data_IF_590519620036
#
_entry.id   IF_590519620036
#
_cell.length_a   1.000
_cell.length_b   1.000
_cell.length_c   1.000
_cell.angle_alpha   90.00
_cell.angle_beta   90.00
_cell.angle_gamma   90.00
#
_symmetry.space_group_name_H-M   'P 1'
#
loop_
_entity.id
_entity.type
_entity.pdbx_description
1 polymer ?
#
# COMPACT_ATOMS: atom_id res chain seq x y z
N UNK A 1 -7.33 19.12 -7.44
CA UNK A 1 -6.03 19.12 -6.58
C UNK A 1 -5.44 20.53 -6.61
N UNK A 2 -4.98 21.10 -5.68
CA UNK A 2 -4.03 22.18 -5.79
C UNK A 2 -2.47 21.53 -5.55
N UNK A 3 -1.75 22.90 -6.71
CA UNK A 3 -0.38 22.37 -6.20
C UNK A 3 0.32 21.83 -5.18
N UNK A 4 -0.26 21.86 -4.15
CA UNK A 4 0.32 22.17 -2.80
C UNK A 4 -0.20 20.67 -2.12
N UNK A 5 -0.85 20.10 -2.65
CA UNK A 5 -1.56 18.83 -2.66
C UNK A 5 -0.32 17.66 -2.94
N UNK A 6 -0.09 18.02 -4.44
CA UNK A 6 1.13 17.46 -5.17
C UNK A 6 2.28 17.48 -4.48
N UNK A 7 2.73 17.97 -4.16
CA UNK A 7 3.93 19.00 -3.57
C UNK A 7 4.33 17.81 -2.16
N UNK A 8 2.99 17.86 -1.47
CA UNK A 8 2.72 16.82 0.07
C UNK A 8 2.93 15.38 -0.02
N UNK A 9 2.22 15.32 -1.37
CA UNK A 9 2.18 13.76 -1.78
C UNK A 9 3.99 13.42 -2.17
N UNK A 10 4.45 14.06 -3.08
CA UNK A 10 5.39 13.60 -3.71
C UNK A 10 6.39 13.30 -2.33
N UNK A 11 6.49 14.71 -1.42
CA UNK A 11 6.74 14.46 0.20
C UNK A 11 6.94 13.09 1.15
N UNK A 12 5.70 12.63 1.36
CA UNK A 12 5.21 11.74 1.65
C UNK A 12 6.03 10.41 0.86
N UNK A 13 5.79 10.10 0.20
CA UNK A 13 6.39 9.20 -1.39
C UNK A 13 7.70 9.02 -0.84
N UNK A 14 8.62 9.95 -1.43
CA UNK A 14 9.71 10.06 -0.77
C UNK A 14 10.34 9.99 0.61
N UNK A 15 9.40 10.62 1.81
CA UNK A 15 9.68 10.37 2.85
C UNK A 15 9.74 8.75 2.95
N UNK A 16 9.20 7.66 2.66
CA UNK A 16 8.83 6.55 3.07
C UNK A 16 9.48 5.62 2.08
N UNK A 17 9.43 5.98 0.90
CA UNK A 17 10.77 4.94 -0.02
C UNK A 17 12.20 5.25 0.78
N UNK A 18 12.37 6.27 1.40
CA UNK A 18 14.00 6.42 2.01
C UNK A 18 13.97 5.56 3.47
N UNK A 19 12.99 5.68 3.91
CA UNK A 19 12.69 5.07 5.18
C UNK A 19 12.14 3.19 4.47
N UNK A 20 11.69 2.90 4.01
CA UNK A 20 12.01 1.33 3.39
C UNK A 20 13.28 1.01 3.07
N UNK A 21 14.09 1.46 2.17
CA UNK A 21 15.90 1.53 1.75
C UNK A 21 16.50 1.27 3.30
N UNK A 22 16.53 2.63 4.04
CA UNK A 22 17.45 2.92 5.27
C UNK A 22 17.22 0.99 5.82
N UNK A 23 15.37 0.98 6.24
CA UNK A 23 15.32 -0.55 6.86
C UNK A 23 15.65 -1.64 6.49
N UNK A 24 15.67 -2.08 4.79
CA UNK A 24 16.18 -2.67 4.25
C UNK A 24 18.08 -3.03 4.56
N UNK A 25 18.25 -1.95 3.58
CA UNK A 25 19.73 -2.16 3.78
C UNK A 25 20.83 -2.28 5.26
N UNK A 26 20.24 -1.37 6.31
CA UNK A 26 20.71 -1.78 7.32
C UNK A 26 20.42 -3.14 8.50
N UNK A 27 19.83 -4.06 7.50
CA UNK A 27 19.47 -5.48 7.36
C UNK A 27 20.90 -6.42 7.13
N UNK A 28 21.88 -5.92 6.15
CA UNK A 28 22.99 -6.36 5.51
C UNK A 28 24.29 -5.91 5.95
N UNK A 29 24.35 -5.50 7.39
CA UNK A 29 25.69 -5.18 7.91
C UNK A 29 26.54 -4.81 6.72
N UNK A 30 26.40 -4.58 5.52
CA UNK A 30 27.55 -3.94 4.86
C UNK A 30 28.10 -2.48 5.47
N UNK A 31 29.00 -2.40 4.51
CA UNK A 31 30.30 -1.05 4.90
C UNK A 31 28.86 -0.16 4.20
N UNK A 32 28.81 1.29 4.69
CA UNK A 32 28.37 2.06 3.43
C UNK A 32 28.83 2.59 2.15
N UNK A 33 29.83 2.66 2.05
CA UNK A 33 31.10 2.79 1.13
C UNK A 33 31.23 1.88 0.17
N UNK A 34 31.29 0.20 0.26
CA UNK A 34 30.49 -0.58 -0.30
C UNK A 34 29.40 -0.72 -0.81
N UNK A 35 28.35 -0.35 -0.57
CA UNK A 35 26.98 -0.30 -0.23
C UNK A 35 26.45 0.63 -1.07
N UNK A 36 27.12 2.02 -1.24
CA UNK A 36 26.93 2.77 -2.36
C UNK A 36 27.42 2.58 -3.75
N UNK A 37 28.45 1.84 -3.92
CA UNK A 37 28.96 1.34 -4.87
C UNK A 37 27.77 0.86 -5.52
N UNK A 38 28.30 -0.71 -4.65
CA UNK A 38 26.83 -1.73 -5.00
C UNK A 38 25.16 -0.58 -5.67
N UNK A 39 25.20 0.23 -4.87
CA UNK A 39 23.91 1.10 -5.43
C UNK A 39 24.06 2.00 -6.65
N UNK A 40 25.25 1.91 -7.32
CA UNK A 40 25.94 3.30 -7.86
C UNK A 40 25.85 4.17 -7.49
N UNK A 41 25.67 4.87 -6.29
CA UNK A 41 24.89 6.44 -5.95
C UNK A 41 26.48 6.76 -5.39
N UNK A 42 26.78 7.90 -4.82
CA UNK A 42 27.60 8.61 -3.95
C UNK A 42 27.16 8.08 -2.80
N UNK A 43 28.57 8.52 -2.11
CA UNK A 43 28.51 7.83 -0.43
C UNK A 43 27.67 8.40 0.25
N UNK A 44 27.74 10.12 0.19
CA UNK A 44 27.14 11.14 1.02
C UNK A 44 25.44 11.00 0.50
N UNK A 45 25.28 10.80 -0.57
CA UNK A 45 23.78 10.60 -1.20
C UNK A 45 23.09 8.80 -0.44
N UNK A 46 24.10 7.82 -0.05
CA UNK A 46 23.47 6.71 0.56
C UNK A 46 23.12 7.22 2.30
N UNK A 47 24.37 7.95 2.73
CA UNK A 47 24.33 8.96 3.86
C UNK A 47 22.98 9.47 3.92
N UNK A 48 22.70 10.29 3.26
CA UNK A 48 20.92 11.01 3.67
C UNK A 48 20.06 9.84 3.45
N UNK A 49 19.75 9.40 2.85
CA UNK A 49 18.74 7.84 2.74
C UNK A 49 18.79 7.59 3.93
N UNK A 50 20.00 6.75 4.50
CA UNK A 50 19.84 6.18 5.69
C UNK A 50 20.06 7.07 7.22
N UNK A 51 20.20 8.30 7.03
CA UNK A 51 19.68 9.49 7.99
C UNK A 51 18.27 9.95 7.95
N UNK A 52 17.59 9.49 6.65
CA UNK A 52 16.22 10.30 6.85
C UNK A 52 16.35 11.62 5.89
N UNK A 53 17.27 12.37 5.58
CA UNK A 53 17.71 13.87 4.93
C UNK A 53 17.32 13.58 3.50
N UNK A 54 16.03 13.70 3.37
CA UNK A 54 15.45 12.89 1.97
C UNK A 54 15.40 14.50 0.99
N UNK A 55 15.32 15.75 1.31
CA UNK A 55 14.99 16.89 0.83
C UNK A 55 15.55 17.27 -0.30
N UNK A 56 17.14 16.86 -0.22
CA UNK A 56 17.65 17.05 -1.64
C UNK A 56 17.59 15.74 -2.42
N UNK A 57 17.05 14.44 -2.33
CA UNK A 57 16.72 13.34 -3.21
C UNK A 57 15.75 13.20 -3.75
N UNK A 58 15.85 13.06 -5.35
CA UNK A 58 15.02 12.84 -5.98
C UNK A 58 14.13 11.37 -5.44
N UNK A 59 12.62 11.00 -5.83
CA UNK A 59 12.05 9.87 -5.57
C UNK A 59 12.23 9.19 -6.58
N UNK A 60 12.53 9.88 -8.04
CA UNK A 60 12.99 9.08 -9.31
C UNK A 60 14.52 8.22 -8.78
N UNK A 61 15.62 8.85 -8.19
CA UNK A 61 16.62 8.15 -7.59
C UNK A 61 16.19 7.21 -6.62
N UNK A 62 15.31 7.84 -5.29
CA UNK A 62 15.32 6.48 -4.38
C UNK A 62 14.69 5.53 -5.13
N UNK A 63 13.29 5.21 -6.31
CA UNK A 63 12.90 3.92 -7.23
C UNK A 63 13.98 3.86 -7.20
N UNK A 64 14.92 4.06 -8.29
CA UNK A 64 16.03 3.54 -8.98
C UNK A 64 16.93 2.66 -8.22
N UNK A 65 17.31 3.41 -6.70
CA UNK A 65 17.70 2.62 -5.59
C UNK A 65 17.46 1.28 -5.27
N UNK A 66 15.91 1.38 -4.93
CA UNK A 66 15.03 0.43 -4.53
C UNK A 66 15.17 -0.45 -5.37
N UNK A 67 15.24 -0.78 -6.65
CA UNK A 67 15.22 -1.58 -7.87
C UNK A 67 16.61 -2.34 -8.33
N UNK A 68 17.70 -1.45 -7.35
CA UNK A 68 18.78 -2.15 -7.49
C UNK A 68 19.35 -2.30 -5.84
N UNK A 69 18.44 -2.60 -5.09
CA UNK A 69 18.91 -2.70 -3.64
C UNK A 69 17.82 -4.27 -3.68
N UNK A 70 17.22 -4.72 -4.76
CA UNK A 70 16.37 -5.66 -5.03
C UNK A 70 15.33 -5.86 -4.00
N UNK A 71 14.57 -4.36 -3.72
CA UNK A 71 13.09 -4.19 -2.54
C UNK A 71 12.07 -4.21 -3.63
N UNK A 72 11.42 -5.27 -3.38
CA UNK A 72 9.86 -5.09 -4.05
C UNK A 72 8.84 -4.01 -3.44
N UNK A 73 8.18 -3.16 -3.71
CA UNK A 73 7.74 -2.31 -3.15
C UNK A 73 6.48 -1.79 -3.85
N UNK A 74 5.39 -1.59 -3.27
CA UNK A 74 4.35 -0.66 -4.10
C UNK A 74 4.16 0.69 -3.64
N UNK A 75 4.24 1.72 -4.25
CA UNK A 75 3.57 3.08 -4.40
C UNK A 75 2.23 3.01 -4.42
N UNK A 76 1.72 3.62 -3.30
CA UNK A 76 0.20 4.36 -3.41
C UNK A 76 0.04 5.49 -3.37
N UNK A 77 -0.52 6.05 -4.53
CA UNK A 77 -1.12 7.85 -4.11
C UNK A 77 -2.99 7.37 -3.57
N UNK A 78 -3.22 8.31 -2.44
CA UNK A 78 -4.53 8.37 -1.75
C UNK A 78 -4.99 9.76 -2.51
N UNK A 79 -6.61 9.81 -1.79
CA UNK A 79 -7.22 10.80 -2.16
C UNK A 79 -6.56 12.31 -1.30
N UNK A 80 -5.70 11.72 -0.24
CA UNK A 80 -4.80 12.56 0.66
C UNK A 80 -3.87 12.15 0.62
N UNK A 81 -2.87 13.63 0.70
CA UNK A 81 -1.21 13.41 0.89
C UNK A 81 -0.76 12.33 2.19
N UNK A 82 -1.61 12.19 3.03
CA UNK A 82 -1.27 11.59 4.25
C UNK A 82 -1.25 9.70 3.77
N UNK A 83 -2.20 9.47 2.90
CA UNK A 83 -2.70 8.13 1.97
C UNK A 83 -1.62 7.63 1.63
N UNK A 84 -0.74 8.80 0.96
CA UNK A 84 0.47 8.20 0.26
C UNK A 84 1.49 7.71 0.58
N UNK A 85 2.38 6.52 0.01
CA UNK A 85 2.69 5.37 0.95
C UNK A 85 3.54 4.55 0.15
N UNK A 86 4.83 4.07 0.49
CA UNK A 86 5.53 2.74 0.19
C UNK A 86 5.31 1.54 0.95
N UNK A 87 5.05 0.53 0.45
CA UNK A 87 4.43 -0.76 1.23
C UNK A 87 5.51 -1.66 0.68
N UNK A 88 6.63 -2.16 1.46
CA UNK A 88 7.17 -3.24 1.13
C UNK A 88 6.24 -4.43 0.70
N UNK A 89 6.00 -5.37 -0.05
CA UNK A 89 5.26 -6.57 0.04
C UNK A 89 6.41 -7.40 0.63
N UNK A 90 5.72 -8.37 1.18
CA UNK A 90 5.76 -9.35 1.22
C UNK A 90 4.13 -9.66 0.95
N UNK A 91 4.18 -10.36 -0.70
CA UNK A 91 2.98 -10.18 -1.21
C UNK A 91 1.71 -11.30 -0.96
N UNK A 92 2.23 -11.82 0.40
CA UNK A 92 0.96 -12.88 1.48
C UNK A 92 0.83 -12.20 2.48
N UNK A 93 1.26 -10.83 2.96
CA UNK A 93 1.24 -10.12 4.25
C UNK A 93 -0.41 -9.37 4.23
N UNK A 94 -0.09 -8.67 2.97
CA UNK A 94 -1.97 -7.75 3.23
C UNK A 94 -2.69 -8.74 2.72
N UNK A 95 -2.91 -10.10 2.32
CA UNK A 95 -3.95 -11.02 2.02
C UNK A 95 -4.31 -11.43 3.11
N UNK A 96 -3.56 -11.01 4.60
CA UNK A 96 -3.38 -12.19 5.53
C UNK A 96 -3.85 -11.67 7.21
N UNK A 97 -3.80 -10.33 7.01
CA UNK A 97 -3.92 -9.65 9.00
C UNK A 97 -5.36 -9.69 8.71
N UNK A 98 -6.09 -9.94 8.24
CA UNK A 98 -7.45 -10.39 8.61
C UNK A 98 -8.50 -11.45 7.76
N UNK A 99 -7.79 -12.19 7.55
CA UNK A 99 -8.31 -13.39 7.16
C UNK A 99 -8.72 -14.22 8.33
N UNK A 100 -10.07 -14.06 8.93
CA UNK A 100 -10.43 -15.40 9.91
C UNK A 100 -10.84 -16.53 8.83
N UNK A 101 -10.42 -18.00 9.48
CA UNK A 101 -10.62 -18.94 8.41
C UNK A 101 -12.36 -18.81 8.46
N UNK A 102 -13.00 -18.09 9.30
CA UNK A 102 -15.26 -18.10 8.98
C UNK A 102 -15.17 -17.12 8.06
N UNK A 103 -14.03 -16.19 7.66
CA UNK A 103 -14.45 -15.43 6.99
C UNK A 103 -14.05 -15.99 5.60
N UNK A 104 -12.87 -16.46 5.54
CA UNK A 104 -12.84 -17.65 4.12
C UNK A 104 -13.83 -18.62 4.07
N UNK A 105 -14.06 -19.02 4.93
CA UNK A 105 -15.17 -20.55 5.17
C UNK A 105 -16.45 -19.98 4.71
N UNK A 106 -16.71 -18.59 5.08
CA UNK A 106 -17.87 -17.70 4.60
C UNK A 106 -17.99 -17.13 3.30
N UNK A 107 -16.85 -16.61 3.15
CA UNK A 107 -16.84 -16.58 1.31
C UNK A 107 -16.82 -17.95 0.56
N UNK A 108 -16.31 -18.90 0.61
CA UNK A 108 -16.12 -19.89 -0.18
C UNK A 108 -17.66 -20.90 -0.19
N UNK A 109 -18.30 -20.62 1.11
CA UNK A 109 -19.80 -21.25 0.92
C UNK A 109 -20.64 -19.99 -0.01
N UNK A 110 -20.27 -19.22 -0.02
CA UNK A 110 -21.06 -18.09 -0.43
C UNK A 110 -20.62 -18.26 -2.05
N UNK A 111 -19.50 -18.54 -2.35
CA UNK A 111 -19.14 -18.79 -3.75
C UNK A 111 -19.67 -19.89 -4.47
N UNK A 112 -19.68 -21.13 -3.58
CA UNK A 112 -20.22 -22.13 -4.00
C UNK A 112 -22.03 -22.33 -4.46
N UNK A 113 -22.45 -21.02 -3.08
CA UNK A 113 -24.05 -21.00 -3.36
C UNK A 113 -24.14 -20.53 -4.47
N UNK A 114 -23.43 -18.90 -4.69
CA UNK A 114 -23.41 -18.36 -6.15
C UNK A 114 -23.48 -19.25 -7.18
N UNK A 115 -22.90 -20.08 -7.12
CA UNK A 115 -22.44 -21.08 -8.05
C UNK A 115 -23.49 -22.04 -8.98
N UNK A 116 -24.75 -22.36 -7.87
CA UNK A 116 -25.75 -23.08 -7.54
C UNK A 116 -26.68 -22.01 -8.11
N UNK A 117 -27.06 -20.97 -7.62
CA UNK A 117 -28.27 -20.20 -8.41
C UNK A 117 -28.20 -19.84 -9.44
N UNK A 118 -29.35 -20.16 -10.23
CA UNK A 118 -29.61 -19.44 -11.26
C UNK A 118 -29.75 -18.00 -11.62
N UNK A 119 -29.23 -17.27 -13.05
CA UNK A 119 -29.26 -15.94 -13.22
C UNK A 119 -30.21 -15.13 -12.58
N UNK A 120 -31.79 -15.67 -12.25
CA UNK A 120 -32.70 -15.23 -11.15
C UNK A 120 -32.91 -14.76 -9.92
N UNK A 121 -32.08 -16.48 -9.88
CA UNK A 121 -31.79 -16.35 -8.00
C UNK A 121 -30.79 -15.41 -7.87
N UNK A 122 -29.81 -14.98 -8.84
CA UNK A 122 -28.68 -13.83 -8.44
C UNK A 122 -29.45 -12.56 -8.40
N UNK A 123 -30.09 -11.97 -9.53
CA UNK A 123 -30.90 -10.88 -9.03
C UNK A 123 -31.84 -10.64 -8.19
N UNK A 124 -31.94 -11.83 -7.91
CA UNK A 124 -33.34 -11.38 -6.65
C UNK A 124 -32.63 -11.11 -5.31
N UNK A 125 -31.15 -11.92 -4.78
CA UNK A 125 -31.05 -11.89 -3.84
C UNK A 125 -29.88 -10.61 -4.30
N UNK A 126 -29.65 -9.82 -4.87
CA UNK A 126 -28.55 -8.79 -5.04
C UNK A 126 -29.88 -7.33 -5.42
N UNK A 127 -30.85 -7.30 -5.68
CA UNK A 127 -32.45 -7.14 -5.14
C UNK A 127 -32.74 -6.07 -3.43
N UNK A 128 -32.64 -8.11 -2.75
CA UNK A 128 -32.93 -7.95 -1.58
C UNK A 128 -31.51 -7.23 -0.56
N UNK A 129 -30.04 -7.58 -1.22
CA UNK A 129 -29.32 -6.53 -0.74
C UNK A 129 -29.24 -4.86 -1.13
N UNK A 130 -29.60 -4.63 -2.19
CA UNK A 130 -29.16 -3.39 -2.15
C UNK A 130 -31.10 -2.74 -1.27
N UNK A 131 -31.93 -3.55 -1.49
CA UNK A 131 -33.20 -2.96 -0.10
C UNK A 131 -32.63 -3.43 1.24
N UNK A 132 -31.78 -3.82 1.79
CA UNK A 132 -31.08 -3.92 3.38
C UNK A 132 -30.37 -3.05 3.39
N UNK A 133 -29.41 -2.63 2.19
CA UNK A 133 -28.40 -1.36 2.38
C UNK A 133 -29.35 0.11 2.78
N UNK A 134 -30.67 0.40 1.79
CA UNK A 134 -31.32 0.94 1.55
C UNK A 134 -32.05 1.66 3.01
N UNK A 135 -32.54 0.46 3.62
CA UNK A 135 -33.31 0.46 4.92
C UNK A 135 -32.36 0.73 6.01
N UNK A 136 -30.81 0.34 6.31
CA UNK A 136 -30.22 0.50 6.76
C UNK A 136 -29.76 1.66 6.95
N UNK A 137 -29.16 2.69 5.49
CA UNK A 137 -29.17 4.03 5.59
C UNK A 137 -29.70 4.72 6.17
N UNK A 138 -31.11 4.85 5.79
CA UNK A 138 -32.22 5.57 6.15
C UNK A 138 -32.74 5.08 7.87
N UNK A 139 -32.22 4.25 8.32
CA UNK A 139 -32.83 4.00 10.03
C UNK A 139 -31.38 4.80 9.95
N UNK A 140 -29.90 4.81 10.04
CA UNK A 140 -28.87 5.46 10.63
C UNK A 140 -28.72 7.14 10.20
N UNK A 141 -29.78 7.59 9.50
CA UNK A 141 -30.21 9.01 9.24
C UNK A 141 -31.23 9.63 9.97
N UNK A 142 -32.06 8.81 10.65
CA UNK A 142 -33.19 9.03 11.67
C UNK A 142 -32.94 9.01 13.32
N UNK A 143 -31.41 8.90 13.26
CA UNK A 143 -30.63 8.62 14.49
C UNK A 143 -29.49 9.90 14.94
N UNK A 144 -29.61 10.81 13.74
CA UNK A 144 -28.58 12.01 14.20
C UNK A 144 -29.30 13.23 14.02
#
# INVERSE_FOLDING_TARGET
>A
MTAQTDIKTVHALRTDVALQLARHLGRQQLNQTVAAKRLRIPQPTLSKILNGRVAGVSLELLIRVAVRAGLPMTLQIGEAPEEAGAFVGNVESTRTSSRSRLADEARDALLESARQMTPEERLNAHLKHSQLVGALHRAGKRSS
#
